data_IF_383193122989
#
_entry.id   IF_383193122989
#
_cell.length_a   1.000
_cell.length_b   1.000
_cell.length_c   1.000
_cell.angle_alpha   90.00
_cell.angle_beta   90.00
_cell.angle_gamma   90.00
#
_symmetry.space_group_name_H-M   'P 1'
#
loop_
_entity.id
_entity.type
_entity.pdbx_description
1 polymer ?
#
# COMPACT_ATOMS: atom_id res chain seq x y z
N UNK A 1 1.59 -5.62 3.35
CA UNK A 1 1.52 -5.85 4.76
C UNK A 1 2.27 -5.47 5.59
N UNK A 2 2.91 -4.97 5.58
CA UNK A 2 3.39 -4.81 6.87
C UNK A 2 3.61 -3.44 7.62
N UNK A 3 2.99 -2.55 6.63
CA UNK A 3 2.44 -0.89 7.49
C UNK A 3 1.32 -1.38 7.69
N UNK A 4 0.62 -2.09 7.77
CA UNK A 4 -0.76 -2.75 8.56
C UNK A 4 -0.92 -3.35 9.58
N UNK A 5 0.79 -3.97 10.25
CA UNK A 5 1.06 -5.21 10.75
C UNK A 5 0.92 -6.32 11.06
N UNK A 6 0.46 -6.98 12.38
CA UNK A 6 1.05 -8.41 12.41
C UNK A 6 -0.98 -9.00 12.00
N UNK A 7 -1.77 -7.89 12.34
CA UNK A 7 -3.26 -8.53 11.75
C UNK A 7 -3.32 -8.29 9.83
N UNK A 8 -2.32 -8.14 8.82
CA UNK A 8 -2.47 -8.25 7.78
C UNK A 8 -1.78 -9.15 6.76
N UNK A 9 -2.38 -9.66 6.16
CA UNK A 9 -1.55 -10.88 5.53
C UNK A 9 -1.91 -10.75 3.74
N UNK A 10 -0.93 -10.67 2.86
CA UNK A 10 -1.00 -10.80 1.49
C UNK A 10 -1.40 -11.91 1.24
N UNK A 11 -2.67 -12.57 0.38
CA UNK A 11 -2.55 -13.57 -0.42
C UNK A 11 -2.88 -13.61 -1.88
N UNK A 12 -2.05 -14.69 -1.86
CA UNK A 12 -1.89 -14.59 -3.54
C UNK A 12 -3.24 -15.48 -4.42
N UNK A 13 -4.03 -15.84 -3.52
CA UNK A 13 -5.00 -16.75 -3.87
C UNK A 13 -5.16 -16.82 -5.76
N UNK A 14 -6.02 -15.41 -5.54
CA UNK A 14 -6.14 -15.21 -6.87
C UNK A 14 -5.58 -15.21 -8.51
N UNK A 15 -4.14 -14.92 -7.94
CA UNK A 15 -3.13 -14.46 -8.77
C UNK A 15 -2.79 -16.43 -9.30
N UNK A 16 -3.01 -17.67 -8.44
CA UNK A 16 -2.28 -18.99 -8.53
C UNK A 16 -3.57 -19.51 -9.35
N UNK A 17 -5.17 -18.43 -9.55
CA UNK A 17 -5.99 -19.51 -10.20
C UNK A 17 -5.84 -18.83 -11.73
N UNK A 18 -5.58 -20.08 -12.20
CA UNK A 18 -5.93 -20.18 -13.62
C UNK A 18 -7.15 -19.64 -14.53
N UNK A 19 -7.48 -18.65 -14.93
CA UNK A 19 -8.33 -18.16 -15.64
C UNK A 19 -9.02 -16.68 -15.19
N UNK A 20 -10.38 -16.54 -15.55
CA UNK A 20 -10.85 -14.88 -14.78
C UNK A 20 -10.96 -15.51 -12.75
N UNK A 21 -10.74 -14.86 -12.02
CA UNK A 21 -10.99 -14.79 -11.00
C UNK A 21 -12.26 -13.94 -10.31
N UNK A 22 -13.12 -14.55 -9.48
CA UNK A 22 -14.74 -13.62 -9.22
C UNK A 22 -14.38 -14.20 -8.04
N UNK A 23 -14.85 -12.83 -7.02
CA UNK A 23 -14.95 -12.66 -5.47
C UNK A 23 -16.01 -13.88 -4.89
N UNK A 24 -16.83 -14.39 -5.67
CA UNK A 24 -17.38 -16.01 -5.11
C UNK A 24 -16.46 -17.00 -5.38
N UNK A 25 -16.11 -17.11 -5.78
CA UNK A 25 -14.76 -18.00 -5.91
C UNK A 25 -13.98 -17.83 -4.80
N UNK A 26 -13.47 -16.98 -4.67
CA UNK A 26 -12.61 -16.61 -3.37
C UNK A 26 -12.64 -16.36 -2.19
N UNK A 27 -14.23 -16.28 -1.72
CA UNK A 27 -14.72 -16.23 -0.81
C UNK A 27 -14.97 -17.58 0.07
N UNK A 28 -15.52 -18.57 -1.60
CA UNK A 28 -15.53 -19.69 -1.18
C UNK A 28 -14.45 -20.54 -0.44
N UNK A 29 -13.68 -20.36 -1.45
CA UNK A 29 -12.05 -21.16 -0.80
C UNK A 29 -11.45 -20.38 0.17
N UNK A 30 -12.14 -19.05 0.86
CA UNK A 30 -11.38 -19.06 2.21
C UNK A 30 -12.28 -19.24 3.22
N UNK A 31 -13.47 -19.83 3.00
CA UNK A 31 -14.34 -20.49 3.89
C UNK A 31 -14.21 -21.91 4.03
N UNK A 32 -13.83 -22.37 2.93
CA UNK A 32 -13.26 -24.00 3.21
C UNK A 32 -11.62 -24.18 3.42
N UNK A 33 -10.68 -22.54 3.52
CA UNK A 33 -9.74 -22.64 4.33
C UNK A 33 -9.78 -22.71 5.98
N UNK A 34 -10.83 -21.66 6.25
CA UNK A 34 -11.11 -20.90 7.34
C UNK A 34 -12.52 -21.04 7.70
N UNK A 35 -12.96 -22.37 7.85
CA UNK A 35 -14.46 -22.59 7.81
C UNK A 35 -15.28 -22.41 9.74
N UNK A 36 -14.15 -21.86 10.41
CA UNK A 36 -14.54 -21.81 11.66
C UNK A 36 -14.44 -19.84 11.92
N UNK A 37 -14.07 -18.99 10.70
CA UNK A 37 -14.11 -17.73 10.91
C UNK A 37 -15.23 -17.32 10.39
N UNK A 38 -15.64 -16.04 10.68
CA UNK A 38 -16.47 -15.18 9.86
C UNK A 38 -16.01 -13.72 8.70
N UNK A 39 -16.09 -14.26 7.94
CA UNK A 39 -15.73 -13.75 6.41
C UNK A 39 -16.13 -12.21 6.21
N UNK A 40 -15.89 -11.14 5.92
CA UNK A 40 -16.14 -9.90 5.68
C UNK A 40 -15.63 -9.35 4.13
N UNK A 41 -16.59 -9.07 3.57
CA UNK A 41 -15.85 -8.19 2.14
C UNK A 41 -15.96 -6.92 2.50
N UNK A 42 -14.82 -6.30 2.29
CA UNK A 42 -14.40 -4.58 2.84
C UNK A 42 -14.51 -3.91 1.68
N UNK A 43 -15.72 -2.88 1.38
CA UNK A 43 -15.85 -2.21 -0.15
C UNK A 43 -16.33 -0.43 0.40
N UNK A 44 -16.02 0.23 -0.68
CA UNK A 44 -16.35 1.17 -0.63
C UNK A 44 -17.63 1.20 -1.49
N UNK A 45 -18.41 2.37 -1.88
CA UNK A 45 -19.56 2.74 -2.10
C UNK A 45 -20.08 1.81 -3.31
N UNK A 46 -19.25 2.66 -4.37
CA UNK A 46 -19.63 2.18 -6.20
C UNK A 46 -19.30 0.89 -6.28
N UNK A 47 -18.92 -0.22 -5.45
CA UNK A 47 -18.96 -1.31 -5.24
C UNK A 47 -20.01 -1.77 -4.19
N UNK A 48 -20.41 -1.48 -3.22
CA UNK A 48 -21.61 -1.79 -2.59
C UNK A 48 -22.55 -1.58 -3.29
N UNK A 49 -23.25 -0.24 -3.79
CA UNK A 49 -24.11 -0.32 -4.61
C UNK A 49 -24.74 -1.05 -5.59
N UNK A 50 -23.48 -1.73 -6.26
CA UNK A 50 -23.53 -2.92 -7.46
C UNK A 50 -23.31 -4.47 -6.95
N UNK A 51 -22.50 -4.96 -6.08
CA UNK A 51 -22.63 -5.95 -5.53
C UNK A 51 -23.70 -7.06 -6.04
N UNK A 52 -25.04 -6.83 -6.04
CA UNK A 52 -25.55 -7.69 -6.52
C UNK A 52 -25.68 -7.98 -8.15
N UNK A 53 -25.07 -7.12 -8.68
CA UNK A 53 -24.86 -7.61 -9.95
C UNK A 53 -23.63 -8.58 -10.42
N UNK A 54 -22.82 -8.71 -9.65
CA UNK A 54 -21.41 -9.29 -9.77
C UNK A 54 -22.01 -11.05 -10.19
N UNK A 55 -20.68 -11.64 -10.18
CA UNK A 55 -21.20 -13.01 -10.89
C UNK A 55 -21.55 -13.84 -9.35
N UNK A 56 -22.55 -14.74 -9.60
CA UNK A 56 -22.92 -15.15 -8.39
C UNK A 56 -23.28 -14.93 -7.40
N UNK A 57 -23.73 -13.77 -7.27
CA UNK A 57 -23.95 -12.69 -5.63
C UNK A 57 -24.53 -13.59 -4.83
N UNK A 58 -25.19 -14.59 -5.02
CA UNK A 58 -25.90 -15.51 -3.66
C UNK A 58 -24.86 -16.27 -2.96
N UNK A 59 -23.71 -17.22 -3.76
CA UNK A 59 -22.93 -17.32 -3.57
C UNK A 59 -21.63 -16.64 -2.35
N UNK A 60 -21.65 -15.22 -2.58
CA UNK A 60 -20.90 -14.24 -2.12
C UNK A 60 -21.73 -13.99 -0.63
N UNK A 61 -22.76 -13.79 -0.69
CA UNK A 61 -23.61 -14.02 0.61
C UNK A 61 -23.74 -14.91 1.99
N UNK A 62 -23.75 -16.26 1.22
CA UNK A 62 -23.68 -17.28 1.62
C UNK A 62 -22.57 -17.24 2.64
N UNK A 63 -21.10 -17.09 2.35
CA UNK A 63 -19.90 -17.40 2.92
C UNK A 63 -19.53 -15.71 3.39
N UNK A 64 -19.94 -14.85 3.15
CA UNK A 64 -19.30 -13.73 3.71
C UNK A 64 -20.28 -11.97 4.28
N UNK A 65 -20.02 -11.95 5.25
CA UNK A 65 -20.89 -9.89 5.00
C UNK A 65 -20.41 -9.23 4.29
N UNK A 66 -20.95 -8.33 3.97
CA UNK A 66 -20.28 -7.30 3.52
C UNK A 66 -19.83 -5.84 4.56
N UNK A 67 -19.00 -5.34 4.73
CA UNK A 67 -18.73 -4.22 5.20
C UNK A 67 -18.61 -2.90 4.43
N UNK A 68 -19.32 -1.98 4.39
CA UNK A 68 -19.23 -0.82 3.32
C UNK A 68 -18.57 0.52 4.25
N UNK A 69 -17.99 0.98 3.32
CA UNK A 69 -17.72 2.67 4.24
C UNK A 69 -17.77 3.69 2.57
N UNK A 70 -17.73 4.71 3.16
CA UNK A 70 -18.03 5.96 2.21
C UNK A 70 -16.78 6.20 1.57
N UNK A 71 -17.26 6.66 0.49
CA UNK A 71 -15.84 7.01 -0.44
C UNK A 71 -16.35 8.48 -1.02
N UNK A 72 -17.02 9.27 -0.79
CA UNK A 72 -17.43 10.02 -1.05
C UNK A 72 -17.90 11.23 0.45
N UNK A 73 -17.90 12.64 0.30
CA UNK A 73 -18.49 13.56 1.38
C UNK A 73 -20.58 13.35 0.89
N UNK A 74 -20.90 12.95 -0.32
CA UNK A 74 -21.83 13.01 -1.12
C UNK A 74 -22.66 11.40 -0.76
N UNK A 75 -21.74 10.70 -0.06
CA UNK A 75 -22.19 9.37 0.11
C UNK A 75 -23.22 9.57 1.63
N UNK A 76 -24.42 9.30 1.54
CA UNK A 76 -25.89 9.15 2.32
C UNK A 76 -25.78 8.38 3.01
N UNK A 77 -25.74 8.10 4.80
CA UNK A 77 -26.72 6.57 5.06
C UNK A 77 -27.39 6.60 4.82
N UNK A 78 -28.60 6.92 4.14
CA UNK A 78 -29.98 6.68 3.33
C UNK A 78 -29.72 5.24 2.76
N UNK A 79 -28.51 6.25 1.63
CA UNK A 79 -28.38 5.38 0.51
C UNK A 79 -27.55 4.13 1.09
N UNK A 80 -26.60 3.85 1.96
CA UNK A 80 -26.46 2.26 2.83
C UNK A 80 -27.48 1.95 3.46
N UNK A 81 -28.41 2.43 4.01
CA UNK A 81 -29.37 1.68 5.08
C UNK A 81 -30.15 1.24 3.77
N UNK A 82 -30.64 1.58 2.34
CA UNK A 82 -31.70 0.88 1.20
C UNK A 82 -30.81 -0.42 0.38
N UNK A 83 -29.66 0.17 0.00
CA UNK A 83 -28.82 -1.06 -0.19
C UNK A 83 -28.67 -2.45 0.71
N UNK A 84 -28.48 -1.63 2.26
CA UNK A 84 -28.49 -3.01 3.09
C UNK A 84 -29.81 -3.75 2.94
N UNK A 85 -31.05 -3.06 3.02
CA UNK A 85 -32.28 -3.61 3.33
C UNK A 85 -32.35 -4.33 1.80
N UNK A 86 -32.19 -3.69 0.97
CA UNK A 86 -32.47 -4.78 -0.55
C UNK A 86 -31.83 -5.71 -0.22
N UNK A 87 -30.39 -5.67 0.09
CA UNK A 87 -29.61 -7.14 -0.26
C UNK A 87 -29.82 -8.14 1.00
N UNK A 88 -30.67 -7.81 1.98
CA UNK A 88 -30.75 -8.27 3.09
C UNK A 88 -31.86 -9.08 2.82
N UNK A 89 -33.18 -8.68 1.66
CA UNK A 89 -34.47 -8.72 1.75
C UNK A 89 -33.96 -10.30 0.23
N UNK A 90 -33.39 -9.60 -0.47
CA UNK A 90 -32.95 -10.50 -1.62
C UNK A 90 -31.96 -11.75 -1.26
N UNK A 91 -31.11 -11.30 -0.59
CA UNK A 91 -30.11 -12.07 -0.86
C UNK A 91 -30.06 -13.04 1.08
N UNK A 92 -30.49 -12.40 2.31
CA UNK A 92 -30.18 -12.56 2.79
C UNK A 92 -28.85 -12.25 3.52
N UNK A 93 -28.21 -11.36 3.17
CA UNK A 93 -26.74 -10.41 2.90
C UNK A 93 -26.91 -9.73 4.65
N UNK A 94 -25.69 -10.49 5.53
CA UNK A 94 -25.02 -9.98 5.91
C UNK A 94 -24.09 -8.55 5.77
N UNK A 95 -24.44 -7.07 6.60
CA UNK A 95 -24.32 -5.75 5.87
C UNK A 95 -23.92 -5.49 7.47
N UNK A 96 -23.01 -4.41 7.23
CA UNK A 96 -22.67 -3.27 8.05
C UNK A 96 -21.42 -2.31 7.71
N UNK A 97 -22.31 -0.95 7.87
CA UNK A 97 -21.33 -0.04 7.48
C UNK A 97 -20.46 0.52 8.33
N UNK A 98 -19.02 0.76 7.89
CA UNK A 98 -18.19 1.66 8.61
C UNK A 98 -17.65 2.73 8.40
N UNK A 99 -18.17 3.51 9.69
CA UNK A 99 -18.16 5.06 9.52
C UNK A 99 -16.85 5.37 10.03
N UNK A 100 -15.93 6.50 8.76
CA UNK A 100 -14.64 6.53 8.58
C UNK A 100 -15.33 7.97 9.12
N UNK A 101 -13.67 8.88 9.97
CA UNK A 101 -13.93 10.06 10.48
C UNK A 101 -13.28 10.91 9.38
N UNK A 102 -13.11 10.64 8.10
CA UNK A 102 -12.33 11.59 7.39
C UNK A 102 -12.42 10.71 5.96
N UNK A 103 -13.57 11.37 4.72
CA UNK A 103 -12.71 10.67 3.67
C UNK A 103 -12.28 10.86 2.94
N UNK A 104 -11.22 10.31 1.97
CA UNK A 104 -10.23 10.85 1.18
C UNK A 104 -10.83 10.51 0.04
N UNK A 105 -11.26 11.16 -0.85
CA UNK A 105 -11.82 11.22 -2.07
C UNK A 105 -10.37 10.57 -3.29
N UNK A 106 -10.24 10.07 -3.42
CA UNK A 106 -8.92 9.50 -4.35
C UNK A 106 -9.16 7.85 -4.58
N UNK A 107 -9.41 7.78 -6.09
CA UNK A 107 -9.56 6.78 -7.38
C UNK A 107 -8.03 6.00 -7.83
N UNK A 108 -7.90 4.91 -7.47
CA UNK A 108 -6.61 4.24 -7.74
C UNK A 108 -5.76 4.82 -9.52
N UNK A 109 -7.22 5.28 -10.16
CA UNK A 109 -7.06 5.29 -11.32
C UNK A 109 -6.30 6.45 -11.23
N UNK A 110 -6.47 8.02 -10.89
CA UNK A 110 -5.98 9.46 -10.62
C UNK A 110 -5.20 9.42 -10.17
N UNK A 111 -4.57 8.21 -9.08
CA UNK A 111 -3.33 8.21 -8.22
C UNK A 111 -2.22 7.36 -9.10
N UNK A 112 -2.89 6.78 -10.07
CA UNK A 112 -1.79 6.36 -11.18
C UNK A 112 -1.54 7.66 -11.98
N UNK A 113 -2.65 8.25 -12.51
CA UNK A 113 -2.53 9.63 -12.93
C UNK A 113 -0.97 10.58 -12.71
N UNK A 114 -1.66 10.83 -11.40
CA UNK A 114 -0.25 11.15 -10.21
C UNK A 114 1.01 11.22 -10.24
N UNK A 115 0.90 9.58 -10.28
CA UNK A 115 2.13 9.27 -10.11
C UNK A 115 3.48 9.34 -11.60
N UNK A 116 2.51 8.84 -13.11
CA UNK A 116 2.93 9.41 -14.53
C UNK A 116 3.31 10.78 -14.18
N UNK A 117 2.65 11.85 -13.53
CA UNK A 117 2.60 12.90 -14.15
C UNK A 117 3.70 13.88 -13.47
N UNK A 118 4.17 13.37 -11.89
CA UNK A 118 4.92 13.92 -10.94
C UNK A 118 6.37 14.43 -11.68
N UNK A 119 6.77 13.55 -12.41
CA UNK A 119 7.92 14.22 -13.07
C UNK A 119 8.10 14.80 -14.59
N UNK A 120 6.53 15.29 -14.62
CA UNK A 120 6.37 15.96 -16.05
C UNK A 120 5.75 17.13 -15.70
N UNK A 121 6.20 17.91 -14.34
CA UNK A 121 5.54 19.33 -14.01
C UNK A 121 3.97 18.83 -13.27
N UNK A 122 3.00 17.71 -13.10
CA UNK A 122 2.34 17.64 -12.44
C UNK A 122 2.34 18.79 -11.32
N UNK A 123 1.20 19.23 -10.80
CA UNK A 123 0.90 20.19 -9.85
C UNK A 123 1.02 19.19 -8.32
N UNK A 124 0.39 18.14 -8.22
CA UNK A 124 -0.22 17.49 -7.06
C UNK A 124 0.69 16.39 -6.87
N UNK A 125 1.48 16.20 -5.71
CA UNK A 125 2.48 15.33 -4.91
C UNK A 125 1.65 14.05 -4.60
N UNK A 126 2.05 12.51 -5.37
CA UNK A 126 1.23 11.49 -5.47
C UNK A 126 1.93 10.86 -3.36
N UNK A 127 2.51 11.36 -3.12
CA UNK A 127 2.95 10.78 -1.56
C UNK A 127 1.96 10.91 -0.52
N UNK A 128 1.25 12.14 -0.49
CA UNK A 128 0.65 12.48 0.09
C UNK A 128 -0.70 11.40 0.35
N UNK A 129 -0.94 10.55 -0.10
CA UNK A 129 -2.27 9.22 -0.78
C UNK A 129 -1.24 7.79 -0.52
N UNK A 130 0.05 7.93 -0.05
CA UNK A 130 1.16 6.18 -0.25
C UNK A 130 1.66 6.35 1.27
N UNK A 131 1.78 5.33 1.97
CA UNK A 131 2.49 5.17 3.00
C UNK A 131 3.53 5.33 2.30
N UNK A 132 5.14 5.81 2.54
CA UNK A 132 6.50 6.17 2.69
C UNK A 132 6.92 5.33 1.71
N UNK A 133 6.71 3.73 2.40
CA UNK A 133 7.49 2.78 1.49
C UNK A 133 7.29 1.74 0.62
N UNK A 134 5.87 2.33 0.52
CA UNK A 134 4.77 1.32 -0.95
C UNK A 134 5.53 2.94 -2.22
N UNK A 135 5.49 4.06 -1.90
CA UNK A 135 5.43 5.16 -2.71
C UNK A 135 7.17 4.82 -3.04
N UNK A 136 8.14 4.87 -2.34
CA UNK A 136 9.44 4.20 -2.71
C UNK A 136 9.54 3.38 -3.32
N UNK A 137 8.79 2.37 -3.58
CA UNK A 137 8.99 1.11 -3.67
C UNK A 137 8.57 0.79 -5.40
N UNK A 138 7.18 2.07 -5.49
CA UNK A 138 6.22 2.33 -6.97
C UNK A 138 7.32 3.74 -7.47
N UNK A 139 8.92 4.43 -7.10
CA UNK A 139 9.32 4.64 -7.70
C UNK A 139 10.42 4.00 -7.95
N UNK A 140 11.22 3.27 -7.26
CA UNK A 140 12.34 1.85 -7.11
C UNK A 140 12.17 1.21 -8.79
N UNK A 141 10.41 0.40 -8.37
CA UNK A 141 10.44 -0.43 -9.47
C UNK A 141 9.78 0.63 -11.18
N UNK A 142 9.94 1.76 -11.10
CA UNK A 142 9.43 2.25 -12.65
C UNK A 142 7.67 2.15 -12.33
N UNK A 143 7.26 1.62 -11.52
CA UNK A 143 5.59 1.49 -11.68
C UNK A 143 4.72 2.53 -12.09
N UNK A 144 3.73 2.19 -12.66
CA UNK A 144 2.53 3.01 -13.08
C UNK A 144 3.05 4.47 -13.77
N UNK A 145 4.59 4.29 -15.04
CA UNK A 145 4.54 5.20 -15.64
C UNK A 145 5.30 5.96 -15.05
N UNK A 146 6.25 5.78 -13.74
CA UNK A 146 7.04 6.97 -13.21
C UNK A 146 8.11 7.02 -13.88
N UNK A 147 8.88 8.70 -13.92
CA UNK A 147 10.13 8.49 -14.41
C UNK A 147 11.00 8.65 -13.27
N UNK A 148 11.18 8.26 -12.48
CA UNK A 148 12.36 8.74 -11.54
C UNK A 148 13.40 8.46 -11.90
N UNK A 149 14.24 9.93 -11.74
CA UNK A 149 15.84 9.85 -12.01
C UNK A 149 16.06 9.37 -10.63
N UNK A 150 16.51 8.42 -10.76
CA UNK A 150 17.70 7.26 -9.51
C UNK A 150 18.47 7.97 -9.08
N UNK A 151 19.44 8.85 -10.06
CA UNK A 151 20.72 9.42 -9.88
C UNK A 151 20.63 11.11 -9.27
N UNK A 152 19.00 11.54 -9.11
CA UNK A 152 19.19 12.98 -9.07
C UNK A 152 17.71 12.89 -8.11
N UNK A 153 17.57 12.11 -6.89
CA UNK A 153 16.62 12.08 -6.43
C UNK A 153 16.99 13.46 -5.32
N UNK A 154 15.48 13.92 -4.65
CA UNK A 154 15.62 14.92 -3.60
C UNK A 154 15.64 14.03 -2.46
N UNK A 155 16.05 14.72 -1.49
CA UNK A 155 15.49 13.93 -0.32
C UNK A 155 14.48 13.45 0.15
N UNK A 156 13.39 13.97 -0.27
CA UNK A 156 12.31 12.70 -0.20
C UNK A 156 12.03 11.80 -0.90
N UNK A 157 12.30 11.71 -2.10
CA UNK A 157 12.26 10.40 -2.96
C UNK A 157 13.50 9.72 -2.19
N UNK A 158 14.48 10.52 -1.86
CA UNK A 158 15.73 9.08 -1.44
C UNK A 158 15.24 8.44 0.02
N UNK A 159 14.19 8.93 0.99
CA UNK A 159 13.97 8.53 1.76
C UNK A 159 12.86 7.10 1.56
N UNK A 160 12.03 8.03 0.84
CA UNK A 160 11.15 6.65 0.33
C UNK A 160 11.73 5.74 -0.25
N UNK A 161 12.68 5.33 -1.19
CA UNK A 161 13.43 4.78 -1.70
C UNK A 161 14.12 3.75 -0.78
N UNK A 162 14.66 4.09 0.25
CA UNK A 162 15.29 3.47 1.27
C UNK A 162 14.40 2.50 2.03
N UNK A 163 13.39 3.79 2.32
CA UNK A 163 12.38 3.39 4.19
C UNK A 163 11.74 1.61 2.91
N UNK A 164 11.53 1.82 1.37
CA UNK A 164 10.69 0.43 0.76
C UNK A 164 12.13 -0.79 0.86
N UNK A 165 13.11 -0.15 0.88
CA UNK A 165 14.10 -1.19 1.06
C UNK A 165 14.17 -2.29 2.18
N UNK A 166 13.43 -1.69 3.67
CA UNK A 166 13.86 -2.13 4.82
C UNK A 166 12.34 -2.34 5.34
N UNK A 167 12.65 -3.43 6.48
CA UNK A 167 11.41 -3.86 7.28
C UNK A 167 10.48 -2.38 7.94
N UNK A 168 9.47 -2.45 8.19
CA UNK A 168 8.41 -1.46 8.35
C UNK A 168 9.43 -1.43 10.22
N UNK A 169 9.53 -2.56 10.82
CA UNK A 169 10.35 -1.91 12.08
C UNK A 169 11.54 -1.46 12.43
N UNK A 170 12.18 -0.95 11.17
CA UNK A 170 13.24 -0.54 10.91
C UNK A 170 12.82 1.01 10.74
N UNK A 171 12.05 1.52 10.58
CA UNK A 171 11.55 2.98 9.45
C UNK A 171 11.76 3.78 11.20
N UNK A 172 11.96 3.59 12.50
CA UNK A 172 12.36 4.40 13.61
C UNK A 172 13.66 4.66 13.43
N UNK A 173 14.43 3.60 13.68
CA UNK A 173 16.00 3.32 13.48
C UNK A 173 16.50 4.65 12.25
N UNK A 174 15.94 4.39 11.29
CA UNK A 174 16.74 5.08 9.83
C UNK A 174 16.04 6.89 10.40
N UNK A 175 15.40 7.03 10.81
CA UNK A 175 14.75 8.42 10.94
C UNK A 175 15.51 9.20 12.14
N UNK A 176 15.74 8.04 13.24
CA UNK A 176 16.43 8.90 14.38
C UNK A 176 18.00 8.63 13.90
N UNK A 177 18.80 7.62 13.05
CA UNK A 177 20.14 7.95 12.94
C UNK A 177 20.21 9.34 11.79
N UNK A 178 19.21 9.76 11.25
CA UNK A 178 18.99 10.61 9.89
C UNK A 178 19.10 11.98 10.72
N UNK A 179 18.26 12.09 11.82
CA UNK A 179 18.33 12.96 12.74
C UNK A 179 19.85 13.56 13.59
N UNK A 180 19.88 12.21 14.01
CA UNK A 180 21.52 12.45 14.64
C UNK A 180 22.54 13.07 14.07
N UNK A 181 23.11 11.92 12.84
CA UNK A 181 23.68 12.59 11.95
C UNK A 181 23.50 14.13 11.35
N UNK A 182 22.19 14.49 11.20
CA UNK A 182 22.33 16.21 10.51
C UNK A 182 23.17 16.79 12.31
N UNK A 183 22.39 16.31 13.43
CA UNK A 183 22.81 17.20 14.42
C UNK A 183 24.44 17.07 14.65
N UNK A 184 24.81 15.79 14.96
CA UNK A 184 26.22 16.03 14.59
C UNK A 184 27.26 16.52 13.54
N UNK A 185 26.71 16.58 12.36
CA UNK A 185 27.24 17.11 11.25
C UNK A 185 27.41 18.54 11.40
N UNK A 186 26.46 19.07 11.98
CA UNK A 186 26.27 20.73 12.43
C UNK A 186 27.20 20.86 13.63
N UNK A 187 27.14 20.02 14.55
CA UNK A 187 28.05 20.23 15.71
C UNK A 187 29.71 19.91 15.03
N UNK A 188 29.99 19.66 14.31
CA UNK A 188 31.30 19.72 14.49
C UNK A 188 31.71 20.03 12.64
N UNK A 189 30.91 21.14 12.62
CA UNK A 189 31.04 21.94 11.20
C UNK A 189 31.12 21.31 10.38
N UNK A 190 30.94 19.91 10.10
CA UNK A 190 31.12 19.60 8.83
C UNK A 190 29.48 19.30 7.67
N UNK A 191 29.37 19.27 6.62
CA UNK A 191 28.44 19.11 5.73
C UNK A 191 27.18 18.31 6.03
N UNK A 192 26.07 19.34 6.69
CA UNK A 192 24.98 18.64 6.97
C UNK A 192 24.06 17.57 5.98
N UNK A 193 24.22 17.65 4.53
CA UNK A 193 23.62 17.43 3.52
C UNK A 193 24.02 16.20 2.94
N UNK A 194 25.40 16.14 3.44
CA UNK A 194 25.90 14.37 2.89
C UNK A 194 26.02 14.02 4.10
N UNK A 195 25.96 13.97 5.67
CA UNK A 195 25.31 13.35 6.38
C UNK A 195 24.36 12.91 6.44
N UNK A 196 23.27 13.94 6.14
CA UNK A 196 21.53 13.39 6.12
C UNK A 196 21.61 12.26 4.87
N UNK A 197 22.10 12.52 3.65
CA UNK A 197 22.28 11.26 2.36
C UNK A 197 22.42 10.08 3.22
N UNK A 198 23.81 9.83 3.78
CA UNK A 198 24.47 8.77 4.13
C UNK A 198 23.76 8.32 4.92
N UNK A 199 23.16 9.11 6.01
CA UNK A 199 22.21 8.29 7.00
C UNK A 199 20.94 7.84 6.88
N UNK A 200 20.25 8.69 5.54
CA UNK A 200 19.02 7.94 4.92
C UNK A 200 19.45 6.31 4.19
N UNK A 201 20.77 6.58 3.57
CA UNK A 201 21.10 4.80 2.76
C UNK A 201 21.56 3.89 3.78
N UNK A 202 22.14 4.21 4.84
CA UNK A 202 23.07 3.16 5.37
C UNK A 202 22.27 2.00 5.76
N UNK A 203 21.10 1.68 5.45
CA UNK A 203 20.78 0.37 6.24
C UNK A 203 20.07 -0.53 4.54
N UNK A 204 19.92 0.44 4.11
CA UNK A 204 19.47 0.35 2.49
C UNK A 204 19.31 -1.47 1.86
N UNK A 205 20.46 -1.70 2.05
CA UNK A 205 21.21 -2.83 1.81
C UNK A 205 21.03 -4.01 2.78
N UNK A 206 20.75 -3.90 3.75
CA UNK A 206 21.08 -4.41 5.01
C UNK A 206 20.04 -6.22 4.79
N UNK A 207 18.60 -5.96 3.90
CA UNK A 207 18.22 -7.34 4.06
C UNK A 207 18.46 -7.95 2.57
N UNK A 208 19.38 -7.89 1.86
CA UNK A 208 20.15 -8.46 0.32
C UNK A 208 20.77 -9.93 1.14
N UNK A 209 20.96 -10.77 0.75
CA UNK A 209 21.55 -12.03 0.84
C UNK A 209 22.98 -11.51 0.39
N UNK A 210 23.66 -12.30 1.02
CA UNK A 210 25.03 -12.64 1.27
C UNK A 210 25.72 -11.68 -0.47
N UNK A 211 25.36 -13.25 -1.42
CA UNK A 211 25.83 -13.36 -2.23
C UNK A 211 26.03 -11.59 -3.28
N UNK A 212 24.13 -11.38 -3.01
CA UNK A 212 23.85 -9.78 -3.90
C UNK A 212 24.64 -8.97 -3.47
N UNK A 213 24.87 -8.92 -1.72
CA UNK A 213 25.62 -7.67 -1.45
C UNK A 213 27.30 -8.12 -1.89
N UNK A 214 28.25 -9.18 -1.73
CA UNK A 214 29.51 -9.81 -2.46
C UNK A 214 29.44 -9.10 -3.83
N UNK A 215 28.65 -9.27 -4.98
CA UNK A 215 28.22 -8.49 -6.26
C UNK A 215 28.35 -7.57 -6.41
N UNK A 216 27.48 -6.69 -5.23
CA UNK A 216 27.41 -4.92 -5.47
C UNK A 216 28.65 -4.94 -5.06
N UNK A 217 29.55 -5.16 -3.93
CA UNK A 217 30.85 -5.14 -3.97
C UNK A 217 31.50 -4.70 -5.04
N UNK A 218 31.72 -6.26 -5.49
CA UNK A 218 32.41 -6.12 -6.69
C UNK A 218 31.73 -5.36 -8.21
N UNK A 219 31.06 -5.06 -8.20
CA UNK A 219 30.60 -4.21 -9.39
C UNK A 219 30.93 -2.40 -8.84
N UNK A 220 30.93 -2.44 -8.12
CA UNK A 220 31.37 -0.76 -7.28
C UNK A 220 32.52 -1.11 -7.01
N UNK A 221 33.47 -1.50 -7.11
CA UNK A 221 35.23 -1.32 -6.69
C UNK A 221 35.17 -1.49 -5.04
N UNK A 222 34.48 -1.74 -3.70
CA UNK A 222 34.34 -1.49 -2.76
C UNK A 222 35.15 -3.01 -1.95
N UNK A 223 36.19 -2.60 -1.70
CA UNK A 223 36.90 -3.79 -0.75
C UNK A 223 36.36 -4.26 -0.28
N UNK A 224 36.42 -5.49 0.17
CA UNK A 224 35.90 -6.23 1.20
C UNK A 224 37.11 -6.92 2.29
N UNK A 225 37.05 -6.48 3.68
CA UNK A 225 37.86 -6.70 4.63
C UNK A 225 37.68 -8.08 5.55
#
# INVERSE_FOLDING_TARGET
ADGLGPRAEVSDLEIRREGKSYTADTVEALHETFPEDELWLLMGTDMFLTVQNWYQPERIFQYAGVAAFSRSEEDTQALFEEQSQYLAETFHARTTVVNLPKVTEIASRDLRRMLASEWTGGNVDPAQYLWTPVYGYILREKLFGTQADLRHLSDKHLRAISYSMVKAKRLPHIKGTEETAVALAKFWGVDPEKARRAAILHDCTKYWDLETQVAACDKYGIALD
#
